data_IF_686147579977
#
_entry.id   IF_686147579977
#
_cell.length_a   1.000
_cell.length_b   1.000
_cell.length_c   1.000
_cell.angle_alpha   90.00
_cell.angle_beta   90.00
_cell.angle_gamma   90.00
#
_symmetry.space_group_name_H-M   'P 1'
#
loop_
_entity.id
_entity.type
_entity.pdbx_description
1 polymer ?
#
# COMPACT_ATOMS: atom_id res chain seq x y z
N UNK A 1 -27.66 -13.88 -6.42
CA UNK A 1 -26.23 -13.50 -7.03
C UNK A 1 -25.62 -12.83 -6.56
N UNK A 2 -24.14 -13.36 -6.94
CA UNK A 2 -23.05 -12.40 -5.88
C UNK A 2 -22.56 -11.31 -6.08
N UNK A 3 -22.46 -10.60 -5.18
CA UNK A 3 -22.19 -9.20 -5.54
C UNK A 3 -20.59 -8.91 -5.78
N UNK A 4 -20.77 -8.01 -6.47
CA UNK A 4 -19.42 -7.04 -6.99
C UNK A 4 -19.15 -6.22 -6.52
N UNK A 5 -18.10 -6.40 -5.47
CA UNK A 5 -17.66 -4.89 -5.19
C UNK A 5 -16.14 -4.42 -6.07
N UNK A 6 -16.00 -2.92 -6.73
CA UNK A 6 -15.22 -2.22 -6.75
C UNK A 6 -14.57 -1.20 -6.07
N UNK A 7 -13.11 -1.43 -5.74
CA UNK A 7 -12.85 -0.70 -4.93
C UNK A 7 -10.88 -0.40 -5.56
N UNK A 8 -10.59 1.16 -5.72
CA UNK A 8 -9.44 1.53 -6.10
C UNK A 8 -8.56 1.99 -5.08
N UNK A 9 -6.99 1.20 -4.90
CA UNK A 9 -6.15 1.45 -3.91
C UNK A 9 -4.96 2.07 -4.46
N UNK A 10 -4.93 2.86 -3.95
CA UNK A 10 -3.38 3.36 -4.31
C UNK A 10 -2.09 3.01 -3.28
N UNK A 11 -1.12 2.25 -4.10
CA UNK A 11 0.12 1.99 -3.01
C UNK A 11 1.02 3.66 -3.45
N UNK A 12 1.53 4.35 -2.51
CA UNK A 12 2.19 5.35 -2.25
C UNK A 12 3.64 5.18 -1.38
N UNK A 13 4.56 5.86 -1.21
CA UNK A 13 5.64 5.68 -0.72
C UNK A 13 6.91 6.02 -1.75
N UNK A 14 7.85 6.19 -1.01
CA UNK A 14 9.56 6.97 -1.51
C UNK A 14 9.23 5.62 -2.99
N UNK A 15 10.73 6.35 -3.60
CA UNK A 15 11.20 5.75 -4.84
C UNK A 15 12.42 4.60 -4.46
N UNK A 16 11.75 3.14 -5.00
CA UNK A 16 12.87 2.15 -4.40
C UNK A 16 11.90 1.06 -2.90
N UNK A 17 11.16 1.58 -2.46
CA UNK A 17 10.58 1.30 -0.98
C UNK A 17 9.83 0.01 -1.50
N UNK A 18 9.96 -0.29 -2.53
CA UNK A 18 8.91 -1.79 -2.70
C UNK A 18 7.76 -2.19 -3.18
N UNK A 19 6.80 -0.74 -3.74
CA UNK A 19 5.25 -0.57 -3.75
C UNK A 19 4.98 -1.51 -5.08
N UNK A 20 5.92 -1.67 -6.49
CA UNK A 20 5.44 -2.54 -7.26
C UNK A 20 6.09 -3.82 -7.08
N UNK A 21 6.88 -4.30 -6.34
CA UNK A 21 7.07 -5.45 -5.94
C UNK A 21 6.14 -5.98 -4.94
N UNK A 22 5.42 -5.14 -4.09
CA UNK A 22 3.98 -5.44 -3.08
C UNK A 22 3.06 -6.40 -4.06
N UNK A 23 3.15 -4.92 -5.28
CA UNK A 23 2.02 -5.09 -5.87
C UNK A 23 1.87 -6.64 -6.90
N UNK A 24 2.84 -6.31 -7.45
CA UNK A 24 3.48 -8.04 -8.02
C UNK A 24 3.55 -9.69 -7.37
N UNK A 25 3.93 -8.88 -6.22
CA UNK A 25 4.18 -10.54 -5.40
C UNK A 25 2.20 -10.79 -5.13
N UNK A 26 1.96 -10.16 -4.80
CA UNK A 26 0.62 -10.05 -4.52
C UNK A 26 -0.40 -10.75 -5.46
N UNK A 27 -0.26 -9.71 -6.81
CA UNK A 27 -1.08 -10.17 -7.90
C UNK A 27 -0.61 -11.19 -8.56
N UNK A 28 0.82 -11.67 -8.94
CA UNK A 28 1.17 -12.77 -9.88
C UNK A 28 2.20 -13.32 -8.83
N UNK A 29 1.93 -13.28 -7.35
CA UNK A 29 3.27 -14.46 -6.80
C UNK A 29 4.58 -14.25 -7.54
N UNK A 30 5.13 -13.12 -7.94
CA UNK A 30 6.07 -12.87 -8.66
C UNK A 30 6.70 -11.93 -7.80
N UNK A 31 8.29 -11.93 -7.99
CA UNK A 31 9.70 -11.03 -7.49
C UNK A 31 10.55 -11.01 -8.57
N UNK A 32 11.07 -9.97 -8.45
CA UNK A 32 11.96 -9.43 -9.53
C UNK A 32 13.27 -8.89 -8.79
N UNK A 33 14.59 -9.06 -8.51
CA UNK A 33 15.76 -8.41 -8.13
C UNK A 33 16.48 -7.28 -8.76
N UNK A 34 16.05 -7.28 -10.29
CA UNK A 34 16.73 -5.68 -10.82
C UNK A 34 15.05 -4.92 -10.56
N UNK A 35 16.00 -3.74 -9.74
CA UNK A 35 15.07 -2.74 -9.47
C UNK A 35 14.89 -1.89 -10.64
N UNK A 36 13.51 -1.49 -11.23
CA UNK A 36 13.26 -0.41 -12.40
C UNK A 36 12.04 0.59 -11.47
N UNK A 37 12.75 2.22 -11.62
CA UNK A 37 11.41 3.23 -11.65
C UNK A 37 10.43 2.57 -12.10
N UNK A 38 9.60 2.54 -11.65
CA UNK A 38 7.89 3.24 -11.97
C UNK A 38 8.25 4.66 -12.61
N UNK A 39 7.72 4.54 -13.81
CA UNK A 39 7.97 6.09 -14.34
C UNK A 39 6.23 6.22 -14.84
N UNK A 40 5.79 7.34 -13.95
CA UNK A 40 4.43 7.70 -13.96
C UNK A 40 3.35 6.79 -13.14
N UNK A 41 2.33 6.11 -13.96
CA UNK A 41 1.68 5.29 -13.24
C UNK A 41 1.19 3.95 -13.67
N UNK A 42 1.17 2.66 -12.98
CA UNK A 42 0.23 1.54 -13.51
C UNK A 42 -0.78 1.53 -12.43
N UNK A 43 -1.34 -0.31 -12.96
CA UNK A 43 -2.38 -0.41 -12.42
C UNK A 43 -2.26 -1.86 -12.87
N UNK A 44 -2.82 -2.86 -11.63
CA UNK A 44 -3.23 -4.23 -11.31
C UNK A 44 -4.87 -4.10 -11.04
N UNK A 45 -5.06 -4.89 -11.51
CA UNK A 45 -6.68 -5.45 -11.38
C UNK A 45 -6.83 -6.72 -10.43
N UNK A 46 -7.36 -6.69 -9.23
CA UNK A 46 -7.40 -8.33 -8.40
C UNK A 46 -8.54 -8.48 -8.28
N UNK A 47 -9.35 -9.74 -8.17
CA UNK A 47 -10.19 -10.03 -7.75
C UNK A 47 -9.89 -11.03 -6.69
N UNK A 48 -10.64 -10.71 -5.64
CA UNK A 48 -10.74 -11.86 -4.20
C UNK A 48 -11.85 -11.97 -4.09
N UNK A 49 -12.39 -13.43 -3.14
CA UNK A 49 -13.85 -13.61 -2.78
C UNK A 49 -13.14 -13.09 -1.19
N UNK A 50 -14.64 -12.71 -1.12
CA UNK A 50 -14.56 -11.74 0.29
C UNK A 50 -14.73 -13.08 1.20
N UNK A 51 -14.00 -13.31 2.35
CA UNK A 51 -13.98 -14.28 3.37
C UNK A 51 -15.62 -14.67 3.98
N UNK A 52 -15.81 -15.82 4.11
CA UNK A 52 -17.33 -16.16 4.97
C UNK A 52 -18.31 -15.57 3.88
N UNK A 53 -18.04 -15.20 2.51
CA UNK A 53 -19.69 -15.06 1.38
C UNK A 53 -18.94 -15.27 0.26
N UNK A 54 -20.05 -15.52 -1.03
CA UNK A 54 -20.02 -15.57 -2.15
C UNK A 54 -19.80 -14.39 -2.99
N UNK A 55 -19.09 -13.48 -2.31
CA UNK A 55 -19.13 -11.82 -2.84
C UNK A 55 -17.92 -11.66 -3.16
N UNK A 56 -17.10 -11.19 -3.85
CA UNK A 56 -15.96 -10.77 -4.10
C UNK A 56 -15.79 -8.99 -4.25
N UNK A 57 -14.54 -9.05 -4.21
CA UNK A 57 -13.61 -7.93 -4.52
C UNK A 57 -13.02 -7.68 -5.88
N UNK A 58 -13.11 -6.86 -6.88
CA UNK A 58 -12.57 -6.24 -7.58
C UNK A 58 -11.59 -5.12 -7.09
N UNK A 59 -10.14 -5.55 -6.73
CA UNK A 59 -9.35 -4.71 -6.27
C UNK A 59 -8.58 -3.99 -7.96
N UNK A 60 -8.49 -2.23 -7.67
CA UNK A 60 -7.84 -1.57 -9.01
C UNK A 60 -6.78 -1.12 -8.22
N UNK A 61 -5.45 -2.15 -7.94
CA UNK A 61 -4.33 -1.49 -7.48
C UNK A 61 -3.49 -0.32 -8.62
N UNK A 62 -3.66 0.65 -8.26
CA UNK A 62 -2.71 1.95 -8.39
C UNK A 62 -1.37 2.00 -7.82
N UNK A 63 -0.07 1.00 -8.97
CA UNK A 63 1.34 1.83 -8.92
C UNK A 63 1.86 3.23 -8.85
N UNK A 64 1.95 3.88 -7.73
CA UNK A 64 2.34 5.13 -8.39
C UNK A 64 4.05 5.55 -8.06
N UNK A 65 4.38 6.20 -9.09
CA UNK A 65 6.12 6.84 -9.47
C UNK A 65 6.12 6.97 -7.42
N UNK A 66 7.04 7.05 -7.03
CA UNK A 66 7.68 7.42 -5.26
C UNK A 66 8.20 8.50 -5.82
N UNK A 67 8.90 9.44 -7.28
CA UNK A 67 9.70 10.29 -7.02
C UNK A 67 8.58 11.17 -7.31
N UNK A 68 9.41 12.76 -6.35
CA UNK A 68 9.04 13.75 -6.29
C UNK A 68 8.90 14.38 -7.51
N UNK A 69 9.62 14.25 -8.30
CA UNK A 69 8.98 14.79 -9.77
C UNK A 69 7.63 14.75 -10.56
N UNK A 70 7.14 13.43 -10.25
CA UNK A 70 5.58 13.12 -10.70
C UNK A 70 4.53 13.40 -9.47
N UNK A 71 5.07 14.71 -8.81
CA UNK A 71 3.78 14.97 -7.70
C UNK A 71 2.59 15.08 -8.22
N UNK A 72 2.42 15.63 -9.65
CA UNK A 72 1.43 16.28 -10.18
C UNK A 72 0.72 15.20 -11.20
N UNK A 73 1.39 14.14 -11.22
CA UNK A 73 0.47 13.14 -12.21
C UNK A 73 0.24 11.82 -11.20
N UNK A 74 0.43 11.58 -9.80
CA UNK A 74 0.67 10.84 -8.96
C UNK A 74 -0.69 11.52 -8.05
N UNK A 75 -0.94 12.85 -8.03
CA UNK A 75 -2.08 13.41 -7.06
C UNK A 75 -3.22 13.21 -8.30
N UNK A 76 -2.96 13.44 -9.61
CA UNK A 76 -4.15 12.70 -10.53
C UNK A 76 -4.58 12.01 -10.84
N UNK A 77 -3.85 10.49 -10.11
CA UNK A 77 -4.24 8.89 -10.39
C UNK A 77 -4.43 8.86 -8.74
N UNK A 78 -4.33 9.58 -7.95
CA UNK A 78 -5.01 9.34 -6.50
C UNK A 78 -6.17 9.37 -6.34
N UNK A 79 -6.96 10.59 -7.32
CA UNK A 79 -8.06 11.04 -7.24
C UNK A 79 -9.35 10.03 -7.85
N UNK A 80 -9.99 9.66 -6.18
CA UNK A 80 -11.59 9.17 -6.39
C UNK A 80 -10.40 7.68 -5.69
N UNK A 81 -9.49 7.64 -5.07
CA UNK A 81 -8.82 6.30 -4.30
C UNK A 81 -10.20 5.87 -3.18
N UNK A 82 -10.61 4.68 -2.83
CA UNK A 82 -11.39 4.14 -2.08
C UNK A 82 -10.08 4.06 -0.85
N UNK A 83 -9.38 3.60 -1.03
CA UNK A 83 -8.24 3.55 0.33
C UNK A 83 -6.67 3.46 -0.21
N UNK A 84 -5.53 3.81 0.50
CA UNK A 84 -4.52 3.89 0.40
C UNK A 84 -3.60 3.23 1.18
N UNK A 85 -2.13 2.49 0.36
CA UNK A 85 -1.42 1.77 1.31
C UNK A 85 -0.24 2.67 1.14
N UNK A 86 0.53 3.46 2.15
CA UNK A 86 1.50 3.55 2.32
C UNK A 86 2.77 3.15 3.17
N UNK A 87 3.96 2.62 2.04
CA UNK A 87 4.84 1.74 1.70
C UNK A 87 6.22 2.90 2.26
N UNK A 88 6.95 2.35 3.35
CA UNK A 88 8.30 2.49 3.76
C UNK A 88 9.22 1.31 3.71
N UNK A 89 10.55 1.64 3.53
CA UNK A 89 11.11 0.54 3.50
C UNK A 89 12.42 0.68 4.66
N UNK A 90 12.04 -0.78 5.26
CA UNK A 90 12.50 -0.84 6.57
C UNK A 90 14.32 -0.47 7.16
N UNK A 91 14.70 -0.55 6.22
CA UNK A 91 16.37 -0.32 5.86
C UNK A 91 16.73 0.68 5.35
N UNK A 92 15.50 1.51 5.17
CA UNK A 92 15.57 2.96 4.77
C UNK A 92 14.80 4.06 5.80
N UNK A 93 16.08 4.98 6.95
CA UNK A 93 15.07 5.73 7.60
C UNK A 93 14.57 6.83 7.33
N UNK A 94 15.02 7.08 6.34
CA UNK A 94 14.72 8.50 5.33
C UNK A 94 13.06 8.25 4.80
N UNK A 95 13.23 7.09 4.40
CA UNK A 95 11.74 6.56 3.82
C UNK A 95 10.69 6.82 5.41
N UNK A 96 11.12 5.94 6.07
CA UNK A 96 9.95 6.18 7.32
C UNK A 96 9.85 7.67 7.93
N UNK A 97 10.46 8.69 7.13
CA UNK A 97 11.01 10.38 8.17
C UNK A 97 9.62 10.49 6.97
N UNK A 98 9.74 10.34 6.07
CA UNK A 98 9.15 11.00 4.15
C UNK A 98 7.24 9.76 4.55
N UNK A 99 7.02 9.34 5.53
CA UNK A 99 6.13 8.95 5.89
C UNK A 99 4.79 9.65 6.08
N UNK A 100 5.27 10.56 6.84
CA UNK A 100 4.11 11.64 7.77
C UNK A 100 3.98 12.77 6.21
N UNK A 101 4.90 12.96 4.75
CA UNK A 101 4.36 14.25 4.29
C UNK A 101 3.15 13.18 2.81
N UNK A 102 3.88 11.40 3.05
CA UNK A 102 2.78 10.93 1.99
C UNK A 102 1.35 10.77 2.34
N UNK A 103 1.05 10.37 4.18
CA UNK A 103 0.07 10.75 4.65
C UNK A 103 -1.20 12.36 4.15
N UNK A 104 0.03 13.03 4.45
CA UNK A 104 -0.53 14.58 4.37
C UNK A 104 -0.90 14.36 2.77
N UNK A 105 -0.35 13.89 1.72
CA UNK A 105 -1.09 13.87 0.48
C UNK A 105 -1.58 13.27 0.19
N UNK A 106 -1.98 12.36 0.85
CA UNK A 106 -3.11 10.89 0.76
C UNK A 106 -4.65 11.81 1.07
N UNK A 107 -4.32 12.70 2.19
CA UNK A 107 -5.74 13.08 2.89
C UNK A 107 -6.00 14.37 2.29
N UNK A 108 -4.82 15.09 1.74
CA UNK A 108 -5.36 16.28 0.58
C UNK A 108 -5.85 16.09 -0.49
N UNK A 109 -6.05 14.89 -1.14
CA UNK A 109 -6.80 14.32 -2.02
C UNK A 109 -8.47 13.96 -1.52
N UNK A 110 -8.25 12.88 -0.98
CA UNK A 110 -9.44 12.73 0.17
C UNK A 110 -9.17 11.92 1.97
N UNK A 111 -10.05 12.99 2.65
CA UNK A 111 -9.72 12.27 3.78
C UNK A 111 -10.83 11.03 3.85
N UNK A 112 -10.26 10.85 5.36
CA UNK A 112 -11.41 9.51 5.66
C UNK A 112 -11.59 8.15 4.75
N UNK A 113 -10.06 8.03 4.28
CA UNK A 113 -10.19 6.82 3.40
C UNK A 113 -9.46 5.89 4.24
N UNK A 114 -10.09 4.04 4.37
CA UNK A 114 -8.84 3.45 4.74
C UNK A 114 -7.38 3.66 4.42
N UNK A 115 -6.27 3.59 5.49
CA UNK A 115 -4.93 3.42 4.81
C UNK A 115 -4.52 2.52 5.80
N UNK A 116 -3.51 1.89 5.45
CA UNK A 116 -2.46 0.79 5.92
C UNK A 116 -1.15 1.17 5.52
N UNK A 117 -0.42 1.80 6.99
CA UNK A 117 0.86 1.12 6.67
C UNK A 117 2.02 0.19 6.53
N UNK A 118 2.57 0.09 5.85
CA UNK A 118 3.76 -0.98 5.14
C UNK A 118 5.21 -0.92 5.20
N UNK A 119 5.99 -1.64 6.57
CA UNK A 119 7.36 -1.09 6.17
C UNK A 119 7.34 -2.41 5.15
N UNK A 120 8.30 -2.38 4.30
CA UNK A 120 8.88 -3.68 3.06
C UNK A 120 10.03 -4.00 3.29
N UNK A 121 10.66 -5.13 2.89
CA UNK A 121 11.86 -5.79 3.11
C UNK A 121 12.26 -5.74 4.11
N UNK A 122 11.21 -7.02 4.88
CA UNK A 122 11.27 -7.43 6.50
C UNK A 122 12.53 -8.79 6.30
N UNK A 123 12.95 -8.90 4.86
CA UNK A 123 13.57 -9.81 5.00
C UNK A 123 15.49 -9.27 5.40
N UNK A 124 15.62 -8.15 5.27
CA UNK A 124 16.76 -7.51 5.16
C UNK A 124 17.17 -6.88 6.42
N UNK A 125 18.07 -6.45 7.00
CA UNK A 125 18.50 -6.18 8.54
C UNK A 125 18.32 -5.42 8.62
N UNK A 126 17.21 -4.65 9.52
CA UNK A 126 16.48 -3.64 9.62
C UNK A 126 16.91 -2.53 10.14
N UNK A 127 16.67 -0.93 10.00
CA UNK A 127 17.72 0.20 10.33
C UNK A 127 17.20 1.16 11.52
N UNK A 128 15.46 0.96 11.16
CA UNK A 128 14.57 1.60 11.78
C UNK A 128 14.38 0.71 13.31
N UNK A 129 14.32 1.55 14.10
CA UNK A 129 13.70 1.04 15.51
C UNK A 129 12.27 0.76 15.79
N UNK A 130 11.83 -0.98 16.32
CA UNK A 130 10.82 -0.72 16.44
C UNK A 130 10.00 -0.43 17.35
N UNK A 131 10.50 0.57 18.14
CA UNK A 131 9.90 1.59 19.06
C UNK A 131 9.43 2.64 18.78
N UNK A 132 10.43 3.20 17.28
CA UNK A 132 9.46 4.50 17.06
C UNK A 132 8.90 4.03 16.12
N UNK A 133 8.71 2.95 15.29
CA UNK A 133 7.22 2.83 14.21
C UNK A 133 6.53 2.75 15.40
N UNK A 134 6.24 1.67 16.38
CA UNK A 134 5.05 1.33 17.41
C UNK A 134 4.56 2.93 17.78
N UNK A 135 5.46 3.60 18.17
CA UNK A 135 5.01 4.85 18.31
C UNK A 135 4.29 5.83 17.80
N UNK A 136 4.65 5.76 16.16
CA UNK A 136 4.28 6.29 15.14
C UNK A 136 2.59 6.12 14.88
N UNK A 137 2.71 4.68 14.75
CA UNK A 137 1.80 3.81 14.82
C UNK A 137 0.43 3.86 15.58
N UNK A 138 1.07 4.28 16.38
CA UNK A 138 -0.04 4.70 17.87
C UNK A 138 -0.94 5.75 18.04
N UNK A 139 0.43 7.18 17.59
CA UNK A 139 0.13 8.62 17.78
C UNK A 139 -1.33 8.34 16.25
N UNK A 140 -0.64 7.74 15.07
CA UNK A 140 -1.77 7.56 13.89
C UNK A 140 -3.01 6.95 13.89
N UNK A 141 -2.95 6.15 15.20
CA UNK A 141 -4.07 5.14 14.82
C UNK A 141 -4.34 4.73 13.32
N UNK A 142 -3.18 3.91 12.89
CA UNK A 142 -2.55 3.05 11.67
C UNK A 142 -2.76 1.62 12.12
N UNK A 143 -3.36 1.29 11.03
CA UNK A 143 -2.77 -0.63 11.44
C UNK A 143 -1.28 -0.65 10.74
N UNK A 144 -0.24 -1.24 10.77
CA UNK A 144 0.67 -1.67 10.58
C UNK A 144 1.21 -3.26 10.10
N UNK A 145 2.02 -3.04 8.81
CA UNK A 145 2.62 -4.51 8.83
C UNK A 145 3.53 -4.42 8.15
N UNK A 146 5.15 -5.44 8.94
CA UNK A 146 5.81 -5.81 8.01
C UNK A 146 6.06 -6.61 7.04
N UNK A 147 6.62 -6.26 5.77
CA UNK A 147 6.05 -7.42 4.77
C UNK A 147 7.46 -8.00 3.83
N UNK A 148 8.04 -8.97 3.51
CA UNK A 148 8.81 -9.03 2.60
C UNK A 148 8.12 -9.87 1.03
N UNK A 149 8.03 -8.93 -0.05
CA UNK A 149 7.67 -9.26 -1.29
C UNK A 149 8.53 -10.45 -1.86
N UNK A 150 9.98 -10.49 -1.47
CA UNK A 150 10.79 -11.84 -1.97
C UNK A 150 10.57 -13.31 -1.06
N UNK A 151 10.06 -13.72 0.11
CA UNK A 151 9.73 -14.58 0.30
C UNK A 151 7.83 -14.78 0.47
N UNK A 152 7.27 -13.34 0.64
CA UNK A 152 5.74 -13.25 0.63
C UNK A 152 5.19 -13.14 1.89
N UNK A 153 6.21 -12.76 2.66
CA UNK A 153 5.53 -12.73 3.83
C UNK A 153 4.86 -11.33 4.62
N UNK A 154 3.77 -11.84 4.91
CA UNK A 154 2.18 -10.80 5.26
C UNK A 154 2.03 -9.73 4.06
N UNK A 155 2.59 -10.21 2.79
CA UNK A 155 1.79 -9.54 1.33
C UNK A 155 0.40 -9.98 1.18
N UNK A 156 -0.66 -11.12 1.45
CA UNK A 156 -1.90 -11.06 0.64
C UNK A 156 -2.20 -10.82 2.42
N UNK A 157 -2.04 -11.04 3.54
CA UNK A 157 -2.54 -10.22 5.08
C UNK A 157 -3.05 -8.45 5.04
N UNK A 158 -1.82 -8.01 4.22
CA UNK A 158 -2.14 -6.49 4.06
C UNK A 158 -3.51 -6.32 3.19
N UNK A 159 -3.45 -6.83 1.96
CA UNK A 159 -4.72 -6.43 1.17
C UNK A 159 -6.01 -7.04 2.16
N UNK A 160 -5.91 -8.55 2.28
CA UNK A 160 -7.37 -8.92 2.95
C UNK A 160 -7.64 -8.01 4.43
N UNK A 161 -7.07 -7.14 4.88
CA UNK A 161 -7.25 -6.25 5.94
C UNK A 161 -7.51 -5.13 5.08
N UNK A 162 -6.72 -4.59 4.17
CA UNK A 162 -7.85 -3.27 3.15
C UNK A 162 -9.16 -3.79 2.70
N UNK A 163 -9.07 -5.19 2.10
CA UNK A 163 -10.75 -5.23 2.12
C UNK A 163 -11.42 -5.15 3.14
N UNK A 164 -11.24 -5.53 4.28
CA UNK A 164 -11.79 -5.28 5.41
C UNK A 164 -12.29 -4.04 5.75
N UNK A 165 -11.38 -3.59 5.81
CA UNK A 165 -11.49 -1.59 5.86
C UNK A 165 -12.26 -1.21 5.01
N UNK A 166 -12.51 -1.33 3.79
CA UNK A 166 -13.04 -0.45 2.76
C UNK A 166 -14.41 -1.27 2.90
N UNK A 167 -14.57 -2.54 3.10
CA UNK A 167 -16.52 -3.13 3.10
C UNK A 167 -16.74 -2.71 4.72
N UNK A 168 -16.04 -2.58 5.84
CA UNK A 168 -16.62 -1.53 7.00
C UNK A 168 -16.82 0.04 6.68
N UNK A 169 -16.45 0.71 5.49
CA UNK A 169 -16.60 1.59 6.21
C UNK A 169 -17.69 2.20 4.61
N UNK A 170 -17.99 0.91 3.84
CA UNK A 170 -19.46 1.36 2.96
C UNK A 170 -20.50 1.21 3.83
N UNK A 171 -21.07 2.33 4.56
CA UNK A 171 -22.20 2.85 5.60
C UNK A 171 -22.88 3.91 4.61
#
# INVERSE_FOLDING_TARGET
>A
MPKIYTSKVCVVGDQGVGKTSLLLKYSKNTFFENYKPTLGADFIIKEEKIEGTDDFCHLYLWDLAGNKSFAILRNYYMHGANAAIVCFDLNNPESFKNVSSWLKDVNKIRANIPIILVGTKNDLNQEIHDENIEKYIKEKNLPFFKTSAKEGENVRDVFMKMIDMILSNVD
#
